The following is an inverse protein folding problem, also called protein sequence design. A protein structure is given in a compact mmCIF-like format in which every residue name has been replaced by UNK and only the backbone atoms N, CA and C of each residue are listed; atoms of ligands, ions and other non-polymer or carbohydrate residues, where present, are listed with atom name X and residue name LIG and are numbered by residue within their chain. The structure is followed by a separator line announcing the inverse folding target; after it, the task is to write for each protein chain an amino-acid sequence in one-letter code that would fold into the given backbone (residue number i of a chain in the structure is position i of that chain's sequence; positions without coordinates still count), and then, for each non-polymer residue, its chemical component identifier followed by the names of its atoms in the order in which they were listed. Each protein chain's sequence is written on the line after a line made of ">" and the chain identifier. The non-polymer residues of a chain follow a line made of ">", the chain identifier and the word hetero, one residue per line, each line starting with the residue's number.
data_IF_915062785908
#
_entry.id   IF_915062785908
#
_cell.length_a   1.000
_cell.length_b   1.000
_cell.length_c   1.000
_cell.angle_alpha   90.00
_cell.angle_beta   90.00
_cell.angle_gamma   90.00
#
_symmetry.space_group_name_H-M   'P 1'
#
loop_
_entity.id
_entity.type
_entity.pdbx_description
1 polymer ?
#
# COMPACT_ATOMS: atom_id res chain seq x y z
N UNK A 1 13.63 5.28 -11.16
CA UNK A 1 12.79 6.56 -10.60
C UNK A 1 11.34 6.52 -10.77
N UNK A 2 10.53 7.72 -10.78
CA UNK A 2 8.91 7.99 -10.86
C UNK A 2 8.29 7.54 -12.31
N UNK A 3 9.53 8.04 -13.32
CA UNK A 3 9.12 7.49 -14.65
C UNK A 3 9.42 6.40 -15.12
N UNK A 4 10.35 5.41 -15.07
CA UNK A 4 10.76 4.13 -14.70
C UNK A 4 9.85 3.19 -14.52
N UNK A 5 9.16 3.62 -13.03
CA UNK A 5 7.78 3.12 -12.41
C UNK A 5 6.80 3.03 -13.19
N UNK A 6 6.09 4.46 -14.02
CA UNK A 6 4.88 4.43 -14.69
C UNK A 6 5.37 3.85 -16.28
N UNK A 7 6.68 3.64 -16.54
CA UNK A 7 7.22 2.66 -18.00
C UNK A 7 6.93 1.28 -17.55
N UNK A 8 6.87 0.72 -16.00
CA UNK A 8 6.58 -0.82 -15.84
C UNK A 8 5.13 -1.05 -15.79
N UNK A 9 3.93 0.03 -15.45
CA UNK A 9 2.58 -0.08 -16.44
C UNK A 9 2.21 -0.09 -17.89
N UNK A 10 3.21 0.28 -18.67
CA UNK A 10 2.84 0.53 -20.25
C UNK A 10 2.14 -0.65 -20.54
N UNK A 11 2.25 -1.68 -20.57
CA UNK A 11 1.70 -3.02 -21.28
C UNK A 11 0.63 -3.34 -20.18
N UNK A 12 0.37 -3.18 -19.46
CA UNK A 12 -0.79 -3.36 -18.55
C UNK A 12 -2.13 -2.89 -18.91
N UNK A 13 -2.58 -3.40 -19.73
CA UNK A 13 -4.15 -3.62 -20.35
C UNK A 13 -4.82 -4.57 -20.71
N UNK A 14 -6.32 -4.76 -20.74
CA UNK A 14 -7.27 -5.61 -20.77
C UNK A 14 -8.55 -4.94 -21.37
N UNK A 15 -9.59 -6.45 -21.00
CA UNK A 15 -10.85 -5.86 -21.13
C UNK A 15 -11.52 -6.92 -19.75
N UNK A 16 -12.43 -6.40 -18.92
CA UNK A 16 -13.09 -6.50 -17.59
C UNK A 16 -13.99 -7.58 -18.50
N UNK A 17 -14.59 -8.12 -16.93
CA UNK A 17 -15.81 -9.35 -17.06
C UNK A 17 -16.53 -8.51 -17.67
N UNK A 18 -17.37 -7.20 -17.64
CA UNK A 18 -18.33 -6.96 -18.54
C UNK A 18 -17.98 -5.97 -19.74
N UNK A 19 -16.62 -6.67 -20.58
CA UNK A 19 -16.41 -5.85 -21.75
C UNK A 19 -15.80 -4.30 -21.76
N UNK A 20 -15.48 -3.72 -20.77
CA UNK A 20 -14.77 -2.66 -20.89
C UNK A 20 -13.51 -2.52 -20.63
N UNK A 21 -13.23 -2.04 -21.86
CA UNK A 21 -11.01 -1.98 -21.99
C UNK A 21 -10.63 -0.95 -20.87
N UNK A 22 -9.52 -1.48 -20.60
CA UNK A 22 -8.84 -0.89 -19.80
C UNK A 22 -6.92 -0.55 -19.98
N UNK A 23 -6.81 0.58 -19.57
CA UNK A 23 -5.17 0.56 -19.21
C UNK A 23 -4.57 1.17 -18.05
N UNK A 24 -3.70 0.51 -17.28
CA UNK A 24 -3.18 1.00 -16.23
C UNK A 24 -2.87 2.76 -16.14
N UNK A 25 -2.09 3.04 -17.14
CA UNK A 25 -1.79 4.52 -17.82
C UNK A 25 -3.00 5.38 -18.15
N UNK A 26 -4.25 4.48 -17.66
CA UNK A 26 -5.64 5.78 -17.64
C UNK A 26 -5.90 6.70 -16.40
N UNK A 27 -5.32 8.09 -16.75
CA UNK A 27 -5.19 9.06 -15.41
C UNK A 27 -5.97 8.92 -14.35
N UNK A 28 -7.50 8.55 -14.42
CA UNK A 28 -8.47 8.12 -13.76
C UNK A 28 -7.68 6.96 -12.46
N UNK A 29 -7.38 5.58 -13.69
CA UNK A 29 -6.95 4.60 -12.66
C UNK A 29 -5.77 4.59 -12.17
N UNK A 30 -4.56 5.27 -13.01
CA UNK A 30 -2.97 5.77 -12.41
C UNK A 30 -3.74 6.19 -10.86
N UNK A 31 -4.08 7.19 -11.30
CA UNK A 31 -4.22 8.27 -9.90
C UNK A 31 -4.71 7.75 -8.90
N UNK A 32 -5.68 6.89 -9.04
CA UNK A 32 -6.66 5.85 -8.30
C UNK A 32 -5.66 5.08 -6.88
N UNK A 33 -4.36 4.72 -7.87
CA UNK A 33 -3.96 3.19 -7.43
C UNK A 33 -2.82 4.07 -6.12
N UNK A 34 -2.42 5.22 -6.66
CA UNK A 34 -1.70 6.32 -5.78
C UNK A 34 -2.29 6.78 -4.71
N UNK A 35 -3.81 7.65 -4.86
CA UNK A 35 -4.22 7.92 -3.86
C UNK A 35 -4.48 6.58 -2.47
N UNK A 36 -4.90 5.54 -3.26
CA UNK A 36 -4.57 4.66 -1.80
C UNK A 36 -3.47 4.02 -1.11
N UNK A 37 -2.26 4.49 -1.99
CA UNK A 37 -1.00 4.86 -1.21
C UNK A 37 -1.01 6.14 -0.23
N UNK A 38 -1.26 7.12 -0.53
CA UNK A 38 -1.67 8.36 0.48
C UNK A 38 -2.54 7.86 1.57
N UNK A 39 -3.71 7.30 0.72
CA UNK A 39 -4.89 7.26 2.30
C UNK A 39 -4.40 5.74 3.38
N UNK A 40 -3.35 4.92 2.87
CA UNK A 40 -2.54 3.82 3.79
C UNK A 40 -1.70 4.70 4.30
N UNK A 41 -0.79 5.77 3.98
CA UNK A 41 -0.11 6.42 4.78
C UNK A 41 -0.98 6.97 5.89
N UNK A 42 -1.55 8.18 5.82
CA UNK A 42 -2.46 9.09 6.18
C UNK A 42 -3.44 7.69 7.58
N UNK A 43 -4.14 6.55 7.04
CA UNK A 43 -4.90 5.59 8.22
C UNK A 43 -3.35 5.10 8.73
N UNK A 44 -2.36 4.97 8.61
CA UNK A 44 -1.50 4.40 9.08
C UNK A 44 -0.67 5.39 10.33
N UNK A 45 -0.86 6.21 9.91
CA UNK A 45 -0.34 7.36 11.50
C UNK A 45 -1.53 8.09 12.14
N UNK A 46 -2.44 7.85 11.73
CA UNK A 46 -4.07 8.02 12.89
C UNK A 46 -4.21 6.34 13.18
N UNK A 47 -4.19 5.40 12.90
CA UNK A 47 -4.30 3.54 13.54
C UNK A 47 -3.24 4.00 14.53
N UNK A 48 -1.86 3.83 13.94
CA UNK A 48 -0.66 3.20 14.74
C UNK A 48 0.62 4.37 14.66
N UNK A 49 0.58 5.87 14.46
CA UNK A 49 1.36 6.56 14.58
C UNK A 49 1.03 7.41 15.62
N UNK A 50 0.09 7.70 15.78
CA UNK A 50 -1.01 8.78 17.37
C UNK A 50 -1.58 9.80 16.76
N UNK A 51 -1.75 9.38 15.75
CA UNK A 51 -3.12 10.96 14.86
C UNK A 51 -2.34 11.89 14.23
N UNK A 52 -2.63 12.61 13.20
CA UNK A 52 -2.45 13.93 12.82
C UNK A 52 -3.30 14.90 13.21
N UNK A 53 -2.68 16.23 13.02
CA UNK A 53 -3.35 17.41 13.36
C UNK A 53 -3.71 17.78 11.82
N UNK A 54 -4.87 18.64 11.82
CA UNK A 54 -4.99 18.98 10.35
C UNK A 54 -3.96 19.51 10.25
N UNK A 55 -3.26 20.98 9.89
CA UNK A 55 -2.30 21.34 9.40
C UNK A 55 -1.12 20.17 8.87
N UNK A 56 -1.01 19.02 9.53
CA UNK A 56 -0.33 17.92 9.17
C UNK A 56 -1.27 16.86 8.21
N UNK A 57 -1.95 16.95 7.43
CA UNK A 57 -3.07 16.45 6.50
C UNK A 57 -2.42 17.29 5.73
N UNK A 58 -2.80 18.33 5.85
CA UNK A 58 -3.07 19.60 4.51
C UNK A 58 -1.65 19.43 4.19
N UNK A 59 -0.50 19.44 4.67
CA UNK A 59 1.21 18.86 4.41
C UNK A 59 1.24 18.05 3.78
N UNK A 60 0.72 16.64 4.19
CA UNK A 60 1.04 15.40 3.48
C UNK A 60 0.29 15.98 2.15
N UNK A 61 -0.96 15.62 2.65
CA UNK A 61 -1.55 16.12 0.89
C UNK A 61 -0.90 16.98 -0.11
N UNK A 62 -0.39 18.12 0.37
CA UNK A 62 0.35 19.21 -0.78
C UNK A 62 1.67 17.95 -1.12
N UNK A 63 2.60 17.22 -0.35
CA UNK A 63 3.22 16.43 -0.49
C UNK A 63 3.19 14.89 -1.48
N UNK A 64 1.95 14.13 -1.14
CA UNK A 64 1.46 13.58 -1.98
C UNK A 64 1.08 14.00 -3.55
N UNK A 65 0.42 15.15 -3.59
CA UNK A 65 -0.17 15.51 -5.08
C UNK A 65 1.73 16.22 -5.56
N UNK A 66 2.49 16.44 -5.34
CA UNK A 66 4.38 17.34 -5.37
C UNK A 66 4.97 15.64 -5.81
N UNK A 67 4.57 14.54 -5.40
CA UNK A 67 5.13 13.18 -5.44
C UNK A 67 4.12 12.26 -6.67
N UNK A 68 3.35 12.45 -6.86
CA UNK A 68 2.32 11.91 -7.94
C UNK A 68 2.72 12.84 -9.34
N UNK A 69 3.28 13.93 -8.89
CA UNK A 69 3.68 14.83 -10.28
C UNK A 69 5.05 14.56 -11.15
N UNK A 70 5.79 13.95 -10.01
CA UNK A 70 6.92 12.87 -10.64
C UNK A 70 6.76 12.16 -11.24
N UNK A 71 5.29 10.97 -11.78
CA UNK A 71 5.33 10.37 -12.79
C UNK A 71 5.31 10.94 -14.07
N UNK A 72 4.51 12.84 -14.18
CA UNK A 72 4.55 13.12 -15.02
C UNK A 72 3.16 12.95 -16.32
N UNK A 73 2.47 12.14 -15.63
CA UNK A 73 0.89 11.99 -15.93
C UNK A 73 0.03 12.60 -15.48
N UNK A 74 -1.26 12.93 -16.41
CA UNK A 74 -2.50 14.12 -16.33
C UNK A 74 -2.64 14.25 -14.59
N UNK A 75 -2.58 15.56 -14.30
CA UNK A 75 -3.17 15.69 -13.09
C UNK A 75 -4.28 16.42 -13.07
N UNK A 76 -5.47 16.52 -14.25
CA UNK A 76 -6.65 16.57 -13.92
C UNK A 76 -7.85 15.52 -12.89
N UNK A 77 -7.34 14.39 -12.82
CA UNK A 77 -7.82 13.39 -11.79
C UNK A 77 -7.64 13.79 -10.29
N UNK A 78 -6.09 14.68 -10.10
CA UNK A 78 -5.64 14.97 -8.48
C UNK A 78 -6.84 15.88 -8.33
N UNK A 79 -7.10 16.11 -7.01
CA UNK A 79 -7.98 16.58 -5.69
C UNK A 79 -7.05 17.76 -5.53
N UNK A 80 -7.58 19.40 -5.61
CA UNK A 80 -6.98 20.97 -5.59
C UNK A 80 -7.04 20.72 -3.99
N UNK A 81 -7.22 20.01 -2.98
CA UNK A 81 -6.91 20.29 -1.84
C UNK A 81 -7.45 19.10 -0.78
N UNK A 82 -6.96 19.09 0.45
CA UNK A 82 -7.44 18.04 1.41
C UNK A 82 -8.84 17.33 1.82
N UNK A 83 -9.81 18.37 1.28
CA UNK A 83 -11.02 18.21 1.24
C UNK A 83 -11.64 18.07 0.52
N UNK A 84 -11.42 18.28 -0.81
CA UNK A 84 -11.61 17.73 -1.83
C UNK A 84 -11.13 16.11 -1.96
N UNK A 85 -9.97 15.88 -1.85
CA UNK A 85 -9.54 14.68 -1.63
C UNK A 85 -10.18 13.43 -0.70
N UNK A 86 -10.74 14.34 0.39
CA UNK A 86 -11.89 13.70 1.32
C UNK A 86 -13.05 12.81 0.21
N UNK A 87 -13.71 14.25 -0.38
CA UNK A 87 -14.70 13.85 -1.39
C UNK A 87 -14.50 12.98 -2.22
N UNK A 88 -13.44 13.01 -2.84
CA UNK A 88 -13.27 11.98 -3.91
C UNK A 88 -12.61 11.07 -3.72
N UNK A 89 -12.11 10.51 -2.48
CA UNK A 89 -11.86 8.81 -1.10
C UNK A 89 -13.25 8.46 -1.12
N UNK A 90 -14.32 8.97 -1.08
CA UNK A 90 -15.62 9.18 0.08
C UNK A 90 -16.16 8.42 -1.16
N UNK A 91 -16.47 9.16 -2.76
CA UNK A 91 -17.11 8.74 -3.78
C UNK A 91 -16.99 7.49 -4.31
N UNK A 92 -15.25 7.16 -4.07
CA UNK A 92 -14.54 6.19 -5.19
C UNK A 92 -14.60 5.30 -4.08
N UNK A 93 -15.00 4.78 -3.00
CA UNK A 93 -15.32 3.82 -1.69
C UNK A 93 -16.70 3.86 -1.91
N UNK A 94 -17.60 4.52 -1.53
CA UNK A 94 -19.15 4.59 -1.85
C UNK A 94 -19.97 4.16 -3.62
N UNK A 95 -19.24 4.74 -4.13
CA UNK A 95 -19.62 4.75 -5.62
C UNK A 95 -18.95 4.22 -6.90
N UNK A 96 -17.86 3.79 -6.55
CA UNK A 96 -17.07 3.81 -7.94
C UNK A 96 -17.13 1.80 -7.58
N UNK A 97 -16.25 1.71 -6.80
CA UNK A 97 -15.39 0.31 -6.65
C UNK A 97 -16.93 -0.71 -6.88
N UNK A 98 -15.96 -1.51 -7.39
CA UNK A 98 -17.13 -2.90 -7.55
C UNK A 98 -16.01 -4.31 -6.84
N UNK A 99 -16.89 -5.29 -6.56
CA UNK A 99 -16.56 -6.43 -6.11
C UNK A 99 -16.99 -7.20 -7.45
N UNK A 100 -15.54 -7.56 -7.56
CA UNK A 100 -14.90 -8.61 -8.62
C UNK A 100 -13.49 -9.34 -8.22
N UNK A 101 -13.73 -10.73 -9.54
CA UNK A 101 -12.80 -11.41 -8.76
C UNK A 101 -10.85 -11.02 -8.39
N UNK A 102 -10.61 -9.67 -8.99
CA UNK A 102 -9.06 -9.53 -8.36
C UNK A 102 -9.64 -9.33 -6.80
N UNK A 103 -9.96 -8.67 -6.93
CA UNK A 103 -10.41 -8.27 -4.81
C UNK A 103 -11.00 -9.09 -4.47
N UNK A 104 -11.41 -10.64 -4.87
CA UNK A 104 -11.87 -11.37 -3.60
C UNK A 104 -10.63 -12.26 -3.82
N UNK A 105 -9.52 -12.34 -4.94
CA UNK A 105 -8.76 -13.42 -4.96
C UNK A 105 -7.58 -12.57 -4.24
N UNK A 106 -7.10 -11.41 -3.62
CA UNK A 106 -6.33 -10.93 -2.71
C UNK A 106 -6.50 -11.01 -1.39
N UNK A 107 -7.79 -10.87 -1.31
CA UNK A 107 -8.65 -11.24 0.20
C UNK A 107 -8.47 -12.91 0.50
N UNK A 108 -8.44 -13.92 -0.64
CA UNK A 108 -7.93 -15.06 -0.27
C UNK A 108 -6.54 -15.93 0.03
N UNK A 109 -6.33 -15.43 1.50
CA UNK A 109 -4.91 -15.79 1.49
C UNK A 109 -4.56 -17.39 1.85
N UNK A 110 -5.66 -18.25 1.48
CA UNK A 110 -5.32 -19.42 2.07
C UNK A 110 -4.22 -19.95 2.02
N UNK A 111 -3.79 -19.63 0.38
CA UNK A 111 -2.16 -20.31 0.41
C UNK A 111 -1.13 -19.23 0.03
N UNK A 112 -0.75 -18.30 1.23
CA UNK A 112 0.30 -17.68 1.24
C UNK A 112 0.89 -18.39 1.36
N UNK A 113 2.30 -17.95 0.39
CA UNK A 113 4.13 -18.60 0.84
C UNK A 113 4.63 -18.65 1.60
N UNK A 114 5.53 -19.38 2.08
CA UNK A 114 5.84 -19.80 3.76
C UNK A 114 6.97 -18.17 3.05
N UNK A 115 7.04 -17.31 4.08
CA UNK A 115 8.12 -16.59 4.41
C UNK A 115 9.37 -17.19 3.83
N UNK A 116 10.61 -16.76 3.62
CA UNK A 116 11.84 -16.76 3.31
C UNK A 116 12.71 -16.89 4.50
N UNK A 117 12.36 -16.28 5.72
CA UNK A 117 12.86 -16.50 7.41
C UNK A 117 12.52 -17.55 7.52
N UNK A 118 11.14 -17.96 7.70
CA UNK A 118 11.06 -19.53 7.95
C UNK A 118 10.97 -20.73 6.77
N UNK A 119 12.12 -20.94 6.20
CA UNK A 119 11.66 -21.34 5.08
C UNK A 119 12.36 -23.26 5.10
N UNK A 120 12.63 -23.16 6.95
CA UNK A 120 13.46 -24.04 7.34
C UNK A 120 12.24 -25.02 8.28
N UNK A 121 11.41 -24.00 8.27
CA UNK A 121 9.70 -24.50 8.90
C UNK A 121 8.92 -25.57 7.92
N UNK A 122 9.30 -26.87 8.20
CA UNK A 122 8.61 -27.96 7.72
C UNK A 122 6.84 -27.83 7.36
N UNK A 123 6.47 -27.61 6.07
CA UNK A 123 5.53 -27.61 5.13
C UNK A 123 4.13 -27.82 6.04
N UNK A 124 3.90 -28.65 6.55
CA UNK A 124 2.96 -28.77 7.86
C UNK A 124 2.73 -28.11 8.59
N UNK A 125 3.56 -27.79 9.16
CA UNK A 125 3.66 -26.85 10.75
C UNK A 125 3.68 -25.66 9.93
N UNK A 126 3.76 -25.06 8.55
CA UNK A 126 3.49 -23.77 8.05
C UNK A 126 2.23 -23.53 7.85
N UNK A 127 1.16 -24.95 7.45
CA UNK A 127 0.12 -25.09 6.98
C UNK A 127 -0.86 -24.73 8.29
N UNK A 128 -0.42 -24.90 9.23
CA UNK A 128 -1.06 -24.76 10.78
C UNK A 128 -1.04 -23.20 11.11
N UNK A 129 0.41 -22.74 11.60
CA UNK A 129 1.00 -21.46 11.55
C UNK A 129 0.35 -20.24 11.14
N UNK A 130 0.33 -20.44 10.00
CA UNK A 130 -0.70 -19.55 8.63
C UNK A 130 -1.98 -19.10 9.05
N UNK A 131 -2.32 -20.33 10.06
CA UNK A 131 -3.84 -19.75 10.11
C UNK A 131 -3.77 -18.55 10.65
N UNK A 132 -3.29 -18.28 12.11
CA UNK A 132 -3.89 -17.22 13.02
C UNK A 132 -3.25 -15.95 12.18
N UNK A 133 -2.15 -16.07 11.68
CA UNK A 133 -1.28 -15.11 10.91
C UNK A 133 -2.90 -14.44 9.27
N UNK A 134 -2.72 -15.51 9.00
CA UNK A 134 -4.13 -14.87 7.81
C UNK A 134 -5.08 -14.41 8.46
N UNK A 135 -5.28 -14.91 9.28
CA UNK A 135 -6.59 -14.27 10.14
C UNK A 135 -6.46 -12.81 10.83
N UNK A 136 -4.89 -12.60 11.15
CA UNK A 136 -4.67 -11.41 11.80
C UNK A 136 -4.88 -10.22 10.47
N UNK A 137 -3.83 -10.43 9.48
CA UNK A 137 -3.71 -9.95 8.48
C UNK A 137 -5.06 -9.84 7.78
N UNK A 138 -6.00 -10.23 7.53
CA UNK A 138 -7.33 -10.03 6.88
C UNK A 138 -7.92 -9.16 7.87
N UNK A 139 -8.14 -9.15 9.30
CA UNK A 139 -8.69 -8.61 10.13
C UNK A 139 -8.23 -7.31 10.38
N UNK A 140 -7.03 -6.82 10.05
CA UNK A 140 -6.34 -5.75 10.06
C UNK A 140 -6.49 -5.14 8.75
N UNK A 141 -7.08 -5.89 7.45
CA UNK A 141 -7.44 -5.42 6.21
C UNK A 141 -8.73 -4.63 6.35
N UNK A 142 -9.58 -5.95 7.10
CA UNK A 142 -10.77 -5.07 7.14
C UNK A 142 -11.05 -3.80 7.89
N UNK A 143 -10.33 -3.96 9.04
CA UNK A 143 -10.52 -2.77 9.96
C UNK A 143 -9.93 -1.42 9.51
N UNK A 144 -8.93 -1.44 8.24
CA UNK A 144 -8.63 -0.33 7.77
C UNK A 144 -9.69 0.06 6.35
N UNK A 145 -10.33 -0.49 6.36
CA UNK A 145 -11.04 -0.53 4.89
C UNK A 145 -12.23 0.66 5.25
N UNK A 146 -12.84 1.87 4.94
CA UNK A 146 -14.16 2.29 4.90
C UNK A 146 -15.19 1.32 4.77
N UNK A 147 -16.15 2.02 5.43
CA UNK A 147 -17.21 0.93 6.05
C UNK A 147 -18.25 0.67 4.37
N UNK A 148 -18.14 1.84 3.44
CA UNK A 148 -19.23 1.35 2.36
C UNK A 148 -18.02 -0.07 1.84
N UNK A 149 -16.86 0.01 1.78
CA UNK A 149 -16.26 -1.00 1.17
C UNK A 149 -16.49 -2.67 2.10
N UNK A 150 -16.59 -2.12 3.48
CA UNK A 150 -17.22 -3.13 3.54
C UNK A 150 -18.94 -3.76 4.00
N UNK A 151 -19.48 -2.83 3.34
CA UNK A 151 -20.81 -3.14 3.33
C UNK A 151 -20.60 -4.03 1.75
N UNK A 152 -20.09 -3.37 0.75
CA UNK A 152 -20.08 -3.94 -0.63
C UNK A 152 -19.29 -5.37 -0.67
N UNK A 153 -18.42 -5.64 0.27
CA UNK A 153 -17.54 -6.74 -0.04
C UNK A 153 -18.30 -7.94 0.99
N UNK A 154 -19.76 -7.43 2.00
CA UNK A 154 -20.19 -8.52 3.25
C UNK A 154 -19.20 -8.73 4.15
N UNK A 155 -18.54 -7.68 4.60
CA UNK A 155 -17.29 -7.88 5.62
C UNK A 155 -18.13 -7.58 6.74
N UNK A 156 -18.31 -8.22 7.59
CA UNK A 156 -18.76 -7.85 9.04
C UNK A 156 -17.62 -7.15 9.88
N UNK A 157 -17.70 -5.98 10.32
CA UNK A 157 -16.74 -5.34 11.49
C UNK A 157 -17.65 -5.18 12.47
N UNK A 158 -17.54 -5.17 13.48
CA UNK A 158 -18.24 -4.86 15.02
C UNK A 158 -17.28 -3.74 15.82
N UNK A 159 -18.57 -3.15 16.84
CA UNK A 159 -17.60 -2.18 17.42
C UNK A 159 -16.80 -2.83 18.45
N UNK A 160 -16.71 -4.10 18.76
CA UNK A 160 -15.72 -4.87 19.74
C UNK A 160 -14.60 -4.87 18.47
N UNK A 161 -14.49 -5.28 17.58
CA UNK A 161 -13.29 -5.74 16.78
C UNK A 161 -12.72 -3.43 16.48
N UNK A 162 -13.62 -3.09 16.38
CA UNK A 162 -13.05 -1.60 16.18
C UNK A 162 -12.02 -0.96 17.70
N UNK A 163 -12.78 -1.38 18.87
CA UNK A 163 -12.52 -1.17 20.01
C UNK A 163 -11.04 -1.92 20.23
N UNK A 164 -10.65 -3.15 19.73
CA UNK A 164 -9.48 -4.27 19.63
C UNK A 164 -8.53 -3.58 18.48
N UNK A 165 -9.05 -3.13 17.64
CA UNK A 165 -8.26 -2.73 16.48
C UNK A 165 -7.80 -1.49 16.82
N UNK A 166 -8.06 -0.26 17.70
CA UNK A 166 -7.63 1.06 18.12
C UNK A 166 -6.43 0.50 19.61
N UNK A 167 -6.76 -0.48 20.49
CA UNK A 167 -5.68 -1.23 21.46
C UNK A 167 -4.76 -1.39 21.06
N UNK A 168 -4.87 -2.63 19.98
CA UNK A 168 -3.49 -2.61 19.00
C UNK A 168 -2.64 -1.85 18.36
N UNK A 169 -3.30 -0.52 17.49
CA UNK A 169 -2.92 0.77 17.17
C UNK A 169 -2.11 1.46 18.56
N UNK A 170 -2.86 1.70 19.77
CA UNK A 170 -1.98 2.22 20.77
C UNK A 170 -0.91 1.36 21.04
N UNK A 171 -0.69 0.01 21.42
CA UNK A 171 0.41 -0.92 21.65
C UNK A 171 1.58 -1.22 20.33
N UNK A 172 1.13 -0.76 19.08
CA UNK A 172 1.82 -0.58 18.19
C UNK A 172 2.83 0.85 17.89
N UNK A 173 2.14 1.93 18.53
CA UNK A 173 2.17 3.29 18.30
C UNK A 173 3.52 3.30 19.72
N UNK A 174 3.43 2.67 21.01
CA UNK A 174 4.14 2.75 21.95
C UNK A 174 4.83 1.90 21.76
N UNK A 175 5.47 0.86 21.16
CA UNK A 175 6.47 0.00 20.80
C UNK A 175 7.16 0.68 19.69
N UNK A 176 6.26 1.16 18.89
CA UNK A 176 6.93 2.01 17.90
C UNK A 176 8.51 3.12 17.98
N UNK A 177 7.89 3.85 19.18
CA UNK A 177 8.50 4.40 19.78
C UNK A 177 9.61 4.41 20.58
N UNK A 178 10.08 3.31 20.79
CA UNK A 178 11.11 2.34 21.10
C UNK A 178 11.78 2.30 20.09
N UNK A 179 11.72 2.06 19.11
CA UNK A 179 12.72 1.78 17.69
C UNK A 179 13.02 2.91 17.47
N UNK A 180 14.70 2.75 17.43
CA UNK A 180 15.70 3.92 17.14
C UNK A 180 15.22 4.78 15.53
N UNK A 181 14.98 6.04 15.75
CA UNK A 181 14.82 6.59 14.04
C UNK A 181 15.36 6.10 13.30
N UNK A 182 17.13 5.73 13.26
CA UNK A 182 17.44 5.07 11.77
C UNK A 182 16.80 3.94 11.59
N UNK A 183 16.36 3.00 12.68
CA UNK A 183 15.72 1.45 11.70
C UNK A 183 14.27 2.30 11.48
N UNK A 184 13.36 2.95 11.65
CA UNK A 184 12.17 3.12 11.11
C UNK A 184 11.84 3.42 9.70
N UNK A 185 12.90 3.28 8.83
CA UNK A 185 13.19 3.84 7.80
C UNK A 185 13.65 2.56 7.09
N UNK A 186 12.64 2.49 5.96
CA UNK A 186 13.26 1.59 4.83
C UNK A 186 14.70 1.76 4.13
N UNK A 187 16.05 0.84 4.33
CA UNK A 187 16.73 0.99 3.95
C UNK A 187 17.25 2.12 2.54
N UNK A 188 16.22 1.78 1.96
CA UNK A 188 16.35 3.14 0.71
C UNK A 188 15.97 4.46 1.30
N UNK A 189 14.88 4.29 2.28
CA UNK A 189 14.32 5.93 2.83
C UNK A 189 15.59 6.57 3.45
N UNK A 190 16.08 5.82 4.38
CA UNK A 190 17.12 5.92 5.10
C UNK A 190 18.45 6.60 4.12
N UNK A 191 18.80 5.81 3.31
CA UNK A 191 19.85 6.41 2.18
C UNK A 191 19.36 7.81 1.71
N UNK A 192 18.40 8.08 1.41
CA UNK A 192 17.79 9.23 1.16
C UNK A 192 17.86 10.38 2.43
N UNK A 193 17.72 10.23 3.54
CA UNK A 193 17.85 10.64 4.52
C UNK A 193 19.30 10.66 4.70
N UNK A 194 20.08 10.12 4.36
CA UNK A 194 21.84 10.08 4.66
C UNK A 194 22.57 10.86 4.22
N UNK A 195 21.48 11.22 2.84
CA UNK A 195 22.50 12.17 1.72
C UNK A 195 21.58 13.63 1.80
N UNK A 196 20.40 14.02 2.11
CA UNK A 196 20.16 15.28 2.69
C UNK A 196 20.60 15.80 3.86
N UNK A 197 21.27 14.47 4.99
CA UNK A 197 22.43 15.20 6.18
C UNK A 197 23.42 15.27 6.17
N UNK A 198 24.07 15.36 4.72
CA UNK A 198 25.37 15.59 4.62
C UNK A 198 26.35 13.82 4.51
N UNK A 199 25.72 12.86 5.05
CA UNK A 199 26.62 11.39 5.10
C UNK A 199 26.83 11.34 3.76
N UNK A 200 28.05 9.95 4.03
CA UNK A 200 28.26 9.32 2.34
C UNK A 200 27.81 8.38 2.20
N UNK A 201 26.88 8.09 1.31
CA UNK A 201 26.04 6.80 0.91
C UNK A 201 26.98 6.58 -0.22
N UNK A 202 27.22 5.43 0.07
CA UNK A 202 27.90 4.30 -1.78
C UNK A 202 26.52 4.25 -2.65
N UNK A 203 25.80 5.34 -3.49
CA UNK A 203 25.46 4.38 -4.70
C UNK A 203 24.02 4.56 -4.24
N UNK A 204 22.75 4.33 -5.20
CA UNK A 204 21.96 3.46 -4.80
C UNK A 204 21.56 2.65 -4.05
N UNK A 205 20.55 2.13 -2.83
CA UNK A 205 20.64 0.80 -2.47
C UNK A 205 19.62 -0.08 -2.85
N UNK A 206 20.17 -0.82 -3.42
CA UNK A 206 19.37 -1.88 -4.21
C UNK A 206 18.67 -3.33 -3.73
N UNK A 207 17.70 -3.62 -4.52
CA UNK A 207 16.82 -4.68 -3.91
C UNK A 207 17.71 -5.82 -4.06
N UNK A 208 18.27 -6.57 -3.19
CA UNK A 208 18.95 -7.89 -2.96
C UNK A 208 18.80 -9.15 -4.23
N UNK A 209 19.39 -9.72 -4.33
CA UNK A 209 19.20 -10.65 -5.52
C UNK A 209 18.09 -11.63 -5.11
N UNK A 210 18.21 -12.30 -4.02
CA UNK A 210 16.97 -12.82 -3.25
C UNK A 210 15.28 -12.49 -3.48
N UNK A 211 15.17 -11.05 -4.05
CA UNK A 211 13.98 -10.34 -4.56
C UNK A 211 13.70 -10.21 -5.87
N UNK A 212 14.85 -10.70 -6.82
CA UNK A 212 14.45 -10.33 -7.97
C UNK A 212 13.35 -11.43 -8.81
N UNK A 213 13.10 -11.04 -9.91
CA UNK A 213 11.96 -12.24 -10.35
C UNK A 213 12.76 -13.20 -10.57
N UNK A 214 11.88 -14.34 -11.13
CA UNK A 214 12.64 -15.51 -12.06
C UNK A 214 13.34 -15.05 -12.90
N UNK A 215 14.32 -15.96 -13.38
CA UNK A 215 15.63 -15.02 -14.52
C UNK A 215 14.82 -15.19 -15.73
N UNK A 216 13.62 -16.13 -16.36
CA UNK A 216 13.05 -16.47 -17.36
C UNK A 216 12.25 -15.05 -17.73
N UNK A 217 11.91 -13.91 -16.81
CA UNK A 217 11.08 -12.86 -16.96
C UNK A 217 12.15 -11.80 -16.25
N UNK A 218 13.09 -11.92 -16.24
CA UNK A 218 14.05 -10.70 -15.47
C UNK A 218 14.18 -9.49 -16.54
N UNK A 219 14.25 -10.20 -17.99
CA UNK A 219 14.25 -9.24 -19.56
C UNK A 219 12.60 -8.47 -19.50
N UNK A 220 11.28 -8.95 -18.74
CA UNK A 220 10.03 -8.50 -18.86
C UNK A 220 9.91 -6.95 -18.37
N UNK A 221 9.11 -5.91 -19.22
CA UNK A 221 9.17 -4.44 -19.07
C UNK A 221 8.40 -4.33 -17.32
N UNK A 222 7.80 -5.10 -17.15
CA UNK A 222 7.21 -4.82 -16.00
C UNK A 222 7.90 -4.95 -14.57
N UNK A 223 8.94 -5.55 -14.71
CA UNK A 223 10.33 -6.08 -13.67
C UNK A 223 11.44 -4.97 -13.52
N UNK A 224 11.15 -4.49 -12.19
CA UNK A 224 12.65 -4.22 -11.35
C UNK A 224 13.91 -4.98 -11.39
N UNK A 225 14.72 -4.66 -12.32
CA UNK A 225 15.85 -5.82 -12.16
C UNK A 225 17.28 -4.50 -12.59
N UNK A 226 18.34 -4.42 -10.85
CA UNK A 226 18.90 -3.38 -10.86
C UNK A 226 20.29 -3.64 -11.76
#
# INVERSE_FOLDING_TARGET
>A
TAREVRGYHASISGVDERGRPYHALNPGTFYWAHATFFMLTVQVAERFGGGLTEAQRHTLFDEHVRWYALYGLSMKPVPRSWEEFQRYWDHMCADILEDNRPTRDVLNMRRIAKPPLLRLLPSPLWAVARIPLVRLTLWVTIGLYPQAVRERLGLRWTPHDERLLRLLGRLIHHAWRRVPERHRFHPRARAGWDRERGRPVTGPVETPARNLPPEERRGLPQHYVP
#
